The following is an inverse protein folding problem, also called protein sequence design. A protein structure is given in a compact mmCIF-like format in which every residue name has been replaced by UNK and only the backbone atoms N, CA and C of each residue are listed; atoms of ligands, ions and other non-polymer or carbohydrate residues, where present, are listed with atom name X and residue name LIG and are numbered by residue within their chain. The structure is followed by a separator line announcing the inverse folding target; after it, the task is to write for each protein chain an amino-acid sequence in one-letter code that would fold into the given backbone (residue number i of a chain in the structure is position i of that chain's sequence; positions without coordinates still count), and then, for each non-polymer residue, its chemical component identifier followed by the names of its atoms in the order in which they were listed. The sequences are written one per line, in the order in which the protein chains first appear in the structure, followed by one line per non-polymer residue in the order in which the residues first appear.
data_IF_717714731376
#
_entry.id   IF_717714731376
#
_cell.length_a   1.000
_cell.length_b   1.000
_cell.length_c   1.000
_cell.angle_alpha   90.00
_cell.angle_beta   90.00
_cell.angle_gamma   90.00
#
_symmetry.space_group_name_H-M   'P 1'
#
loop_
_entity.id
_entity.type
_entity.pdbx_description
1 polymer ?
#
# COMPACT_ATOMS: atom_id res chain seq x y z
N UNK A 1 -4.35 -4.37 4.57
CA UNK A 1 -2.64 -3.84 4.55
C UNK A 1 -1.82 -4.66 3.16
N UNK A 2 -0.77 -3.72 2.81
CA UNK A 2 0.06 -3.49 1.54
C UNK A 2 0.88 -5.30 1.60
N UNK A 3 1.49 -6.10 0.93
CA UNK A 3 1.82 -6.93 0.80
C UNK A 3 3.24 -6.54 1.56
N UNK A 4 4.20 -5.41 1.84
CA UNK A 4 5.28 -5.50 1.88
C UNK A 4 5.03 -4.89 3.78
N UNK A 5 3.65 -4.58 3.91
CA UNK A 5 2.90 -4.52 5.68
C UNK A 5 3.05 -5.88 6.03
N UNK A 6 2.75 -7.12 5.43
CA UNK A 6 2.35 -8.18 5.60
C UNK A 6 3.86 -9.14 6.07
N UNK A 7 4.86 -8.14 4.96
CA UNK A 7 5.77 -9.01 5.60
C UNK A 7 7.22 -8.17 6.59
N UNK A 8 6.90 -7.30 6.65
CA UNK A 8 7.00 -6.58 8.31
C UNK A 8 6.39 -7.05 9.50
N UNK A 9 5.12 -7.28 9.31
CA UNK A 9 4.10 -8.17 10.55
C UNK A 9 4.75 -9.26 10.92
N UNK A 10 4.75 -10.02 9.78
CA UNK A 10 5.56 -10.99 9.75
C UNK A 10 7.02 -11.52 10.70
N UNK A 11 8.06 -10.41 10.33
CA UNK A 11 9.30 -10.40 11.01
C UNK A 11 9.23 -10.11 12.53
N UNK A 12 7.98 -9.08 12.83
CA UNK A 12 7.44 -7.98 14.05
C UNK A 12 7.10 -9.11 14.85
N UNK A 13 5.81 -10.62 14.39
CA UNK A 13 5.54 -11.47 14.98
C UNK A 13 6.53 -12.44 15.28
N UNK A 14 7.60 -12.74 14.48
CA UNK A 14 8.63 -13.94 14.71
C UNK A 14 9.59 -13.80 15.86
N UNK A 15 9.76 -12.46 16.02
CA UNK A 15 10.62 -11.65 16.77
C UNK A 15 10.00 -11.74 17.99
N UNK A 16 9.01 -11.11 18.06
CA UNK A 16 8.08 -11.38 19.54
C UNK A 16 7.92 -12.69 19.77
N UNK A 17 7.65 -13.55 18.69
CA UNK A 17 7.83 -15.27 19.49
C UNK A 17 8.63 -15.91 20.00
N UNK A 18 10.25 -15.38 19.14
CA UNK A 18 11.36 -15.77 19.30
C UNK A 18 11.57 -15.36 21.04
N UNK A 19 11.40 -14.22 21.54
CA UNK A 19 11.00 -13.82 22.56
C UNK A 19 11.10 -14.08 23.86
N UNK A 20 9.34 -14.17 22.99
CA UNK A 20 8.35 -14.72 23.81
C UNK A 20 9.21 -16.64 24.77
N UNK A 21 9.49 -17.52 23.85
CA UNK A 21 10.27 -18.65 23.88
C UNK A 21 11.44 -18.74 24.65
N UNK A 22 12.38 -17.66 24.40
CA UNK A 22 13.54 -16.93 25.26
C UNK A 22 13.08 -17.18 26.71
N UNK A 23 12.06 -15.83 26.82
CA UNK A 23 11.72 -15.96 28.05
C UNK A 23 11.14 -17.07 28.89
N UNK A 24 10.46 -17.41 28.23
CA UNK A 24 9.69 -18.73 28.66
C UNK A 24 10.63 -20.23 28.85
N UNK A 25 11.69 -20.24 28.32
CA UNK A 25 12.47 -21.29 28.42
C UNK A 25 13.62 -20.42 30.19
N UNK A 26 13.83 -19.50 29.89
CA UNK A 26 14.90 -18.78 31.13
C UNK A 26 13.51 -18.85 32.71
N UNK A 27 12.73 -18.70 32.33
CA UNK A 27 11.29 -19.03 33.51
C UNK A 27 11.25 -20.37 33.86
N UNK A 28 11.53 -21.61 32.60
CA UNK A 28 11.26 -22.56 33.05
C UNK A 28 12.04 -23.04 33.96
N UNK A 29 13.69 -23.16 33.37
CA UNK A 29 14.73 -23.41 34.36
C UNK A 29 14.88 -23.20 35.26
N UNK A 30 14.85 -21.61 35.93
CA UNK A 30 14.24 -20.95 37.35
C UNK A 30 13.22 -21.40 38.28
N UNK A 31 12.02 -21.47 37.51
CA UNK A 31 11.05 -21.79 38.46
C UNK A 31 10.08 -23.23 38.53
N UNK A 32 10.89 -24.38 37.48
CA UNK A 32 10.75 -25.94 37.18
C UNK A 32 8.68 -26.06 36.87
N UNK A 33 8.41 -25.05 36.86
CA UNK A 33 6.72 -25.11 36.42
C UNK A 33 6.31 -24.77 35.35
N UNK A 34 4.79 -25.15 35.45
CA UNK A 34 4.47 -24.86 33.67
C UNK A 34 3.79 -23.36 33.48
N UNK A 35 3.45 -23.14 34.46
CA UNK A 35 2.73 -21.35 34.78
C UNK A 35 3.59 -20.02 33.99
N UNK A 36 4.60 -20.03 33.91
CA UNK A 36 5.75 -19.43 33.46
C UNK A 36 5.03 -19.29 31.76
N UNK A 37 5.27 -20.23 31.06
CA UNK A 37 5.35 -20.67 29.68
C UNK A 37 4.00 -20.38 28.80
N UNK A 38 2.84 -20.24 29.69
CA UNK A 38 1.46 -20.09 29.40
C UNK A 38 1.48 -18.71 29.28
N UNK A 39 1.96 -18.43 30.71
CA UNK A 39 1.66 -16.24 30.55
C UNK A 39 2.75 -15.94 29.44
N UNK A 40 4.17 -16.25 29.20
CA UNK A 40 4.84 -15.81 28.20
C UNK A 40 4.20 -15.91 26.48
N UNK A 41 3.77 -16.91 26.85
CA UNK A 41 2.98 -17.23 25.41
C UNK A 41 1.58 -16.20 25.13
N UNK A 42 0.77 -16.03 26.16
CA UNK A 42 -0.10 -15.44 25.82
C UNK A 42 -0.02 -13.97 26.01
N UNK A 43 1.06 -13.38 26.23
CA UNK A 43 1.38 -11.85 26.27
C UNK A 43 1.92 -11.78 25.03
N UNK A 44 2.52 -12.58 24.25
CA UNK A 44 3.15 -12.73 23.02
C UNK A 44 2.16 -12.53 21.57
N UNK A 45 0.85 -13.49 21.94
CA UNK A 45 -0.24 -13.53 21.59
C UNK A 45 -0.89 -12.14 21.08
N UNK A 46 -0.94 -11.25 22.31
CA UNK A 46 -1.88 -10.14 22.92
C UNK A 46 -1.39 -8.89 22.11
N UNK A 47 0.41 -8.95 22.16
CA UNK A 47 1.13 -8.11 21.37
C UNK A 47 1.03 -8.32 19.72
N UNK A 48 0.84 -9.48 19.51
CA UNK A 48 0.66 -9.92 17.89
C UNK A 48 -0.17 -9.37 17.61
N UNK A 49 -1.48 -9.58 18.43
CA UNK A 49 -2.90 -9.16 17.91
C UNK A 49 -2.66 -7.18 17.95
N UNK A 50 -2.38 -6.64 19.12
CA UNK A 50 -2.51 -5.57 19.51
C UNK A 50 -1.25 -4.60 17.89
N UNK A 51 -0.34 -5.46 17.44
CA UNK A 51 0.40 -4.97 16.49
C UNK A 51 -0.44 -4.86 15.35
N UNK A 52 -1.09 -6.21 14.71
CA UNK A 52 -2.04 -6.64 13.81
C UNK A 52 -2.97 -4.95 13.64
N UNK A 53 -3.98 -4.94 14.57
CA UNK A 53 -4.85 -3.81 15.03
C UNK A 53 -4.22 -2.51 14.41
N UNK A 54 -3.19 -2.46 15.07
CA UNK A 54 -2.30 -0.89 14.84
C UNK A 54 -1.83 -0.39 13.45
N UNK A 55 -1.43 -1.28 12.59
CA UNK A 55 -1.22 -1.46 11.49
C UNK A 55 -2.21 -1.89 10.78
N UNK A 56 -3.69 -2.65 11.00
CA UNK A 56 -4.76 -1.98 10.21
C UNK A 56 -5.38 -0.68 10.19
N UNK A 57 -5.31 -0.08 11.54
CA UNK A 57 -5.69 1.24 11.51
C UNK A 57 -4.81 2.14 10.56
N UNK A 58 -3.55 2.05 10.56
CA UNK A 58 -2.61 2.82 9.82
C UNK A 58 -3.30 2.54 8.12
N UNK A 59 -3.11 1.75 7.87
CA UNK A 59 -3.87 1.53 6.41
C UNK A 59 -4.85 1.97 6.32
N UNK A 60 -6.09 1.91 7.08
CA UNK A 60 -7.04 2.90 6.59
C UNK A 60 -7.63 3.78 6.92
N UNK A 61 -6.93 4.24 7.98
CA UNK A 61 -7.34 5.64 9.09
C UNK A 61 -6.39 6.96 8.40
N UNK A 62 -5.06 6.65 7.86
CA UNK A 62 -4.03 7.45 7.33
C UNK A 62 -4.18 7.42 5.70
N UNK A 63 -3.88 9.00 5.29
CA UNK A 63 -3.96 9.01 4.03
C UNK A 63 -2.65 8.36 3.23
N UNK A 64 -1.50 8.61 3.86
CA UNK A 64 -0.28 7.39 3.35
C UNK A 64 -0.75 6.29 3.48
N UNK A 65 -1.12 5.77 4.06
CA UNK A 65 -1.85 4.19 4.27
C UNK A 65 -2.56 3.71 3.05
N UNK A 66 -3.87 4.50 2.78
CA UNK A 66 -4.32 4.67 1.81
C UNK A 66 -3.53 4.65 0.13
N UNK A 67 -2.97 5.46 0.21
CA UNK A 67 -1.67 5.96 -1.00
C UNK A 67 -0.51 4.46 -1.37
N UNK A 68 -0.29 3.86 0.03
CA UNK A 68 0.67 2.81 0.06
C UNK A 68 -0.05 1.80 -0.78
N UNK A 69 -1.43 1.47 -0.47
CA UNK A 69 -2.40 0.63 -0.77
C UNK A 69 -2.27 0.76 -2.17
N UNK A 70 -2.51 1.66 -2.59
CA UNK A 70 -3.14 2.39 -4.10
C UNK A 70 -1.96 2.37 -5.24
N UNK A 71 -0.65 2.62 -4.75
CA UNK A 71 0.30 2.17 -5.43
C UNK A 71 1.08 0.67 -5.83
N UNK A 72 0.69 0.02 -4.72
CA UNK A 72 0.71 -1.32 -4.98
C UNK A 72 -0.49 -2.13 -5.45
N UNK A 73 -1.32 -1.91 -5.36
CA UNK A 73 -2.49 -2.19 -6.72
C UNK A 73 -2.29 -1.85 -7.96
N UNK A 74 -1.57 -0.84 -8.15
CA UNK A 74 -0.94 -0.71 -9.15
C UNK A 74 0.11 -0.85 -9.91
N UNK A 75 0.54 -1.29 -9.07
CA UNK A 75 1.80 -2.27 -9.62
C UNK A 75 1.33 -4.10 -9.92
N UNK A 76 0.53 -4.09 -8.91
CA UNK A 76 -0.32 -5.32 -9.15
C UNK A 76 -1.02 -5.88 -10.56
N UNK A 77 -2.05 -4.64 -10.90
CA UNK A 77 -2.64 -4.64 -11.61
C UNK A 77 -2.39 -3.80 -12.64
N UNK A 78 -1.27 -3.74 -13.52
CA UNK A 78 -0.75 -3.03 -14.80
C UNK A 78 -1.05 -1.65 -14.77
N UNK A 79 -1.53 -0.62 -13.21
CA UNK A 79 -1.93 0.70 -13.88
C UNK A 79 -3.26 1.15 -12.72
N UNK A 80 -3.46 2.28 -12.26
CA UNK A 80 -4.62 3.09 -11.59
C UNK A 80 -5.74 3.48 -12.65
N UNK A 81 -6.97 3.24 -11.90
CA UNK A 81 -8.53 3.67 -12.92
C UNK A 81 -8.03 5.30 -13.02
N UNK A 82 -7.70 5.93 -13.71
CA UNK A 82 -7.94 7.13 -14.19
C UNK A 82 -8.79 7.65 -15.37
N UNK A 83 -9.58 8.93 -15.32
CA UNK A 83 -10.37 9.65 -16.48
C UNK A 83 -9.27 10.43 -16.67
N UNK A 84 -8.53 10.39 -18.44
CA UNK A 84 -7.83 11.77 -18.55
C UNK A 84 -9.05 12.40 -19.56
N UNK A 85 -9.07 13.80 -19.17
CA UNK A 85 -9.70 14.64 -19.85
C UNK A 85 -9.04 15.74 -20.49
N UNK A 86 -8.83 15.87 -22.26
CA UNK A 86 -8.39 16.76 -22.61
C UNK A 86 -9.33 17.89 -23.18
N UNK A 87 -8.96 18.83 -22.71
CA UNK A 87 -9.35 20.08 -22.66
C UNK A 87 -8.56 20.80 -24.37
N UNK A 88 -9.68 21.75 -24.76
CA UNK A 88 -9.02 22.84 -25.51
C UNK A 88 -8.65 23.96 -25.40
N UNK A 89 -7.99 25.11 -25.49
CA UNK A 89 -7.40 26.61 -24.77
C UNK A 89 -8.80 27.22 -24.39
N UNK A 90 -9.93 26.60 -25.05
CA UNK A 90 -11.41 27.60 -24.71
C UNK A 90 -12.27 26.30 -23.51
N UNK A 91 -11.61 25.70 -23.31
CA UNK A 91 -12.03 24.45 -21.61
C UNK A 91 -12.80 23.88 -22.14
N UNK A 92 -12.99 23.94 -23.81
CA UNK A 92 -14.18 22.65 -24.64
C UNK A 92 -13.26 21.30 -24.34
N UNK A 93 -13.49 20.11 -23.87
CA UNK A 93 -13.54 18.71 -24.12
C UNK A 93 -13.45 18.28 -25.53
N UNK A 94 -11.96 18.04 -25.87
CA UNK A 94 -12.14 17.78 -27.02
C UNK A 94 -11.68 15.75 -26.90
N UNK A 95 -11.37 15.47 -26.18
CA UNK A 95 -11.20 13.77 -25.51
C UNK A 95 -11.20 13.58 -24.26
N UNK A 96 -12.01 12.15 -23.92
CA UNK A 96 -12.11 11.82 -22.79
C UNK A 96 -11.21 10.29 -23.06
N UNK A 97 -10.62 9.56 -22.38
CA UNK A 97 -9.85 8.57 -21.82
C UNK A 97 -9.89 8.06 -20.07
N UNK A 98 -10.80 6.48 -20.30
CA UNK A 98 -11.01 6.20 -19.31
C UNK A 98 -10.37 4.44 -19.02
N UNK A 99 -10.01 4.16 -18.42
CA UNK A 99 -9.16 3.06 -17.89
C UNK A 99 -8.43 2.76 -17.18
N UNK A 100 -7.49 2.20 -17.20
CA UNK A 100 -5.91 1.41 -16.20
C UNK A 100 -4.95 1.82 -17.05
N UNK A 101 -4.02 3.30 -16.92
CA UNK A 101 -2.97 3.52 -17.57
C UNK A 101 -2.62 4.47 -16.33
N UNK A 102 -1.00 4.21 -16.56
CA UNK A 102 -0.24 4.55 -16.14
C UNK A 102 0.46 6.43 -16.60
N UNK A 103 0.66 7.24 -16.30
CA UNK A 103 0.68 8.72 -16.75
C UNK A 103 2.22 9.04 -16.49
N UNK A 104 2.90 9.32 -17.07
CA UNK A 104 3.95 9.97 -17.09
C UNK A 104 4.00 11.20 -17.60
N UNK A 105 4.87 12.48 -16.82
CA UNK A 105 5.28 14.05 -17.41
C UNK A 105 6.40 14.28 -17.79
N UNK A 106 6.24 14.95 -18.41
CA UNK A 106 7.41 15.90 -19.08
C UNK A 106 7.70 17.23 -18.41
N UNK A 107 8.67 18.13 -18.93
CA UNK A 107 8.59 19.28 -19.00
C UNK A 107 7.31 19.99 -20.03
N UNK A 108 7.08 19.51 -21.20
CA UNK A 108 6.10 19.73 -22.24
C UNK A 108 5.12 19.03 -22.56
N UNK A 109 4.91 17.38 -22.60
CA UNK A 109 4.26 16.56 -23.03
C UNK A 109 3.82 15.47 -21.70
N UNK A 110 2.09 15.23 -21.68
CA UNK A 110 1.86 14.20 -20.78
C UNK A 110 1.89 12.48 -21.73
N UNK A 111 2.44 11.80 -21.43
CA UNK A 111 2.75 10.68 -21.55
C UNK A 111 1.33 9.11 -21.00
N UNK A 112 1.08 8.85 -21.54
CA UNK A 112 0.27 7.69 -21.46
C UNK A 112 -0.34 6.57 -22.13
N UNK A 113 0.23 5.34 -21.82
CA UNK A 113 -0.35 4.07 -22.49
C UNK A 113 -1.63 2.97 -22.23
N UNK A 114 -2.46 3.30 -23.24
CA UNK A 114 -3.78 3.21 -22.85
C UNK A 114 -3.96 1.26 -22.76
N UNK A 115 -5.30 1.01 -22.19
CA UNK A 115 -4.86 -0.74 -22.21
C UNK A 115 -5.28 -1.56 -23.44
N UNK A 116 -5.44 -0.95 -24.29
CA UNK A 116 -4.78 -1.61 -25.97
C UNK A 116 -3.42 -1.33 -26.45
N UNK A 117 -2.46 -0.87 -25.42
CA UNK A 117 -0.70 -0.91 -26.18
C UNK A 117 -0.53 0.50 -26.50
N UNK A 118 -1.95 1.85 -26.69
CA UNK A 118 -1.27 2.88 -27.82
C UNK A 118 -0.90 3.97 -26.56
N UNK A 119 0.33 4.03 -27.48
CA UNK A 119 0.19 5.41 -26.49
C UNK A 119 -0.25 6.52 -27.02
N UNK A 120 -0.43 7.33 -26.29
CA UNK A 120 -1.02 8.59 -26.04
C UNK A 120 -0.07 9.85 -25.62
N UNK A 121 0.86 10.73 -26.65
CA UNK A 121 1.02 11.82 -26.02
C UNK A 121 0.39 13.06 -26.14
N UNK A 122 0.43 14.31 -25.47
CA UNK A 122 -0.51 15.33 -25.08
C UNK A 122 0.70 16.58 -24.62
N UNK A 123 0.89 17.46 -25.29
CA UNK A 123 1.64 18.46 -25.46
C UNK A 123 0.92 19.17 -24.70
N UNK A 124 0.92 20.04 -23.63
CA UNK A 124 0.27 20.91 -22.71
C UNK A 124 1.03 22.76 -23.12
N UNK A 125 1.89 22.73 -24.39
CA UNK A 125 2.12 23.89 -24.68
C UNK A 125 0.92 24.82 -25.20
N UNK A 126 -0.12 23.46 -25.75
CA UNK A 126 -0.87 23.99 -26.73
C UNK A 126 -2.60 23.53 -25.82
N UNK A 127 -2.62 23.21 -24.93
CA UNK A 127 -4.02 23.06 -24.23
C UNK A 127 -3.95 22.40 -22.56
N UNK A 128 -4.65 22.29 -21.76
CA UNK A 128 -4.77 21.91 -20.46
C UNK A 128 -5.66 20.55 -20.25
N UNK A 129 -5.01 19.50 -19.78
CA UNK A 129 -5.22 18.13 -19.20
C UNK A 129 -5.28 18.07 -18.07
N UNK A 130 -7.02 17.80 -17.19
CA UNK A 130 -6.90 17.04 -15.90
C UNK A 130 -7.46 15.72 -15.94
N UNK A 131 -6.68 14.83 -15.22
CA UNK A 131 -6.46 13.74 -14.82
C UNK A 131 -6.89 13.77 -13.35
N UNK A 132 -7.98 13.02 -13.64
CA UNK A 132 -9.31 12.19 -12.54
C UNK A 132 -8.58 10.92 -12.27
N UNK A 133 -8.23 10.68 -10.96
CA UNK A 133 -8.12 9.29 -10.28
C UNK A 133 -8.96 8.84 -9.47
N UNK A 134 -9.84 7.35 -9.73
CA UNK A 134 -10.48 6.86 -8.81
C UNK A 134 -10.12 6.25 -7.65
#
# INVERSE_FOLDING_TARGET
MTIGGWFLFGIIAICILIIALFIAWYWFDEKGGPVPWIVSIGIAIALCIGVFVGMNAYYNNTESGKRALKSQESNFNSGIERTVTIYDVNGKVIKQYEGKFDVEYDDDRILFDDENGKRHVVYYTTGTVAIDEK
#
